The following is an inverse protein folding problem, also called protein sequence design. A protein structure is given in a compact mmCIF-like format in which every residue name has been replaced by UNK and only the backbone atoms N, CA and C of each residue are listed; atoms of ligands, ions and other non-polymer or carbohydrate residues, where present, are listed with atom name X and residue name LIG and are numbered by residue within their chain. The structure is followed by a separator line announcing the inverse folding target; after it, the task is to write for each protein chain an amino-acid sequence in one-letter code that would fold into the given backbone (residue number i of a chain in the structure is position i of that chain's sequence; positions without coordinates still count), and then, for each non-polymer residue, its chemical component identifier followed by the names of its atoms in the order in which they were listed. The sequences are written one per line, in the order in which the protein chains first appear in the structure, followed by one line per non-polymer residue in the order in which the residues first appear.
data_IF_570377375338
#
_entry.id   IF_570377375338
#
_cell.length_a   1.000
_cell.length_b   1.000
_cell.length_c   1.000
_cell.angle_alpha   90.00
_cell.angle_beta   90.00
_cell.angle_gamma   90.00
#
_symmetry.space_group_name_H-M   'P 1'
#
loop_
_entity.id
_entity.type
_entity.pdbx_description
1 polymer ?
#
# COMPACT_ATOMS: atom_id res chain seq x y z
N UNK A 1 -4.69 -14.60 4.25
CA UNK A 1 -4.23 -13.27 3.91
C UNK A 1 -3.43 -12.32 4.65
N UNK A 2 -2.52 -12.15 3.83
CA UNK A 2 -1.09 -11.76 4.46
C UNK A 2 -0.98 -10.25 4.19
N UNK A 3 -0.57 -9.57 5.05
CA UNK A 3 -0.66 -7.68 5.79
C UNK A 3 0.86 -7.25 4.81
N UNK A 4 1.05 -6.77 4.29
CA UNK A 4 2.91 -5.75 3.91
C UNK A 4 2.60 -4.39 4.26
N UNK A 5 3.90 -3.90 5.38
CA UNK A 5 3.68 -2.91 6.04
C UNK A 5 5.39 -2.02 5.19
N UNK A 6 4.94 -0.96 4.61
CA UNK A 6 6.30 -0.69 3.99
C UNK A 6 6.88 0.38 4.72
N UNK A 7 8.23 0.83 4.33
CA UNK A 7 8.74 1.63 4.96
C UNK A 7 9.92 1.89 4.64
N UNK A 8 11.35 2.91 4.98
CA UNK A 8 12.25 3.38 4.52
C UNK A 8 13.35 2.38 5.67
N UNK A 9 14.44 1.72 5.00
CA UNK A 9 15.71 1.53 6.02
C UNK A 9 16.25 2.62 6.58
N UNK A 10 17.56 1.96 7.03
CA UNK A 10 18.54 3.09 7.38
C UNK A 10 19.47 4.27 6.53
N UNK A 11 19.37 3.43 5.28
CA UNK A 11 20.00 4.47 3.96
C UNK A 11 18.42 4.90 3.12
N UNK A 12 17.42 5.26 3.83
CA UNK A 12 16.10 5.85 2.87
C UNK A 12 15.59 4.96 1.60
N UNK A 13 15.83 3.72 1.74
CA UNK A 13 15.52 2.74 0.84
C UNK A 13 14.03 1.79 1.31
N UNK A 14 13.12 2.35 0.25
CA UNK A 14 11.89 1.75 0.28
C UNK A 14 12.33 0.10 0.66
N UNK A 15 11.42 -0.72 1.60
CA UNK A 15 11.23 -1.96 2.32
C UNK A 15 10.03 -2.35 2.78
N UNK A 16 10.20 -3.50 3.09
CA UNK A 16 8.78 -4.27 3.79
C UNK A 16 9.58 -4.19 5.43
N UNK A 17 8.80 -3.03 5.88
CA UNK A 17 9.41 -3.11 7.61
C UNK A 17 8.42 -4.09 8.00
N UNK A 18 7.45 -4.37 8.23
CA UNK A 18 6.79 -5.57 8.68
C UNK A 18 5.82 -6.35 8.00
N UNK A 19 5.81 -8.00 7.86
CA UNK A 19 4.81 -8.99 7.06
C UNK A 19 4.26 -9.37 8.19
N UNK A 20 2.81 -9.89 8.23
CA UNK A 20 2.09 -10.27 9.05
C UNK A 20 0.53 -11.12 8.48
N UNK A 21 0.50 -12.45 9.02
CA UNK A 21 -0.85 -12.97 8.37
C UNK A 21 -1.82 -12.09 9.34
N UNK A 22 -2.92 -11.65 8.53
CA UNK A 22 -3.95 -11.13 8.99
C UNK A 22 -4.69 -11.62 10.10
N UNK A 23 -4.83 -11.40 11.63
CA UNK A 23 -5.52 -12.32 12.55
C UNK A 23 -7.14 -11.53 12.65
N UNK A 24 -7.99 -12.57 12.88
CA UNK A 24 -9.56 -12.35 12.54
C UNK A 24 -10.18 -12.96 13.81
N UNK A 25 -10.29 -12.54 14.71
CA UNK A 25 -11.05 -13.47 16.43
C UNK A 25 -12.18 -12.96 16.15
N UNK A 26 -12.94 -13.99 16.94
CA UNK A 26 -14.28 -13.98 17.44
C UNK A 26 -14.49 -12.54 18.26
N UNK A 27 -15.60 -11.79 17.91
CA UNK A 27 -16.39 -10.67 18.42
C UNK A 27 -17.65 -10.54 18.85
N UNK A 28 -18.20 -11.33 18.32
CA UNK A 28 -19.67 -11.81 18.46
C UNK A 28 -20.49 -12.97 18.07
N UNK A 29 -21.46 -13.20 18.68
CA UNK A 29 -22.09 -14.73 18.15
C UNK A 29 -22.38 -14.69 16.98
N UNK A 30 -21.32 -15.81 15.75
CA UNK A 30 -21.74 -15.57 14.16
C UNK A 30 -20.85 -14.71 13.86
N UNK A 31 -19.75 -13.97 13.91
CA UNK A 31 -18.61 -13.08 13.26
C UNK A 31 -17.88 -12.68 14.31
N UNK A 32 -16.58 -12.49 13.37
CA UNK A 32 -15.19 -12.64 13.84
C UNK A 32 -14.76 -11.40 12.75
N UNK A 33 -13.43 -10.66 13.59
CA UNK A 33 -12.87 -9.41 13.10
C UNK A 33 -11.78 -9.52 13.34
N UNK A 34 -11.42 -8.79 12.49
CA UNK A 34 -9.30 -8.43 12.23
C UNK A 34 -9.61 -7.41 11.69
N UNK A 35 -8.39 -6.10 12.81
CA UNK A 35 -7.36 -4.98 12.38
C UNK A 35 -6.36 -4.81 11.93
N UNK A 36 -6.10 -5.17 10.43
CA UNK A 36 -4.87 -4.81 9.63
C UNK A 36 -3.95 -3.85 10.32
N UNK A 37 -4.52 -2.71 10.06
CA UNK A 37 -3.67 -1.51 10.52
C UNK A 37 -4.98 -0.34 10.83
N UNK A 38 -4.02 0.19 11.79
CA UNK A 38 -4.95 1.75 12.42
C UNK A 38 -3.93 2.66 12.49
N UNK A 39 -4.01 3.80 12.28
CA UNK A 39 -3.83 4.83 12.53
C UNK A 39 -3.74 5.82 13.71
N UNK A 40 -3.08 6.31 14.83
CA UNK A 40 -3.68 7.16 16.11
C UNK A 40 -3.25 8.43 16.04
N UNK A 41 -2.63 8.78 14.67
CA UNK A 41 -2.99 10.12 14.14
C UNK A 41 -3.48 11.19 12.82
N UNK A 42 -3.99 12.09 12.78
CA UNK A 42 -4.71 12.41 11.43
C UNK A 42 -4.41 13.93 11.67
N UNK A 43 -4.22 14.30 10.38
CA UNK A 43 -3.57 13.71 9.47
C UNK A 43 -2.29 12.65 9.76
N UNK A 44 -2.26 11.06 8.74
CA UNK A 44 -1.04 10.41 9.12
C UNK A 44 0.72 11.53 9.07
N UNK A 45 1.35 11.29 9.73
CA UNK A 45 3.20 12.19 10.21
C UNK A 45 3.31 11.70 8.43
N UNK A 46 3.70 12.66 8.29
CA UNK A 46 5.07 12.57 6.70
C UNK A 46 5.91 11.59 7.02
N UNK A 47 6.27 11.34 5.39
CA UNK A 47 7.68 10.21 5.92
C UNK A 47 8.46 11.30 4.89
N UNK A 48 9.63 10.44 5.07
CA UNK A 48 11.25 10.31 4.20
C UNK A 48 10.60 11.08 2.69
N UNK A 49 11.56 11.87 2.68
CA UNK A 49 11.45 11.54 1.54
C UNK A 49 11.75 10.96 -0.25
N UNK A 50 10.77 10.46 -0.74
CA UNK A 50 11.55 9.62 -2.12
C UNK A 50 12.68 10.00 -2.69
N UNK A 51 13.65 9.09 -3.74
CA UNK A 51 14.23 9.19 -4.77
C UNK A 51 13.41 9.32 -6.58
N UNK A 52 12.14 8.56 -6.30
CA UNK A 52 11.33 8.35 -7.35
C UNK A 52 10.82 9.84 -7.80
N UNK A 53 10.06 9.57 -8.91
CA UNK A 53 8.90 10.62 -9.51
C UNK A 53 8.01 11.06 -8.34
N UNK A 54 7.15 12.04 -8.11
CA UNK A 54 6.22 12.08 -7.52
C UNK A 54 5.06 11.99 -8.15
N UNK A 55 4.20 11.41 -7.60
CA UNK A 55 2.46 11.53 -8.41
C UNK A 55 1.68 12.08 -7.59
N UNK A 56 1.78 12.82 -7.76
CA UNK A 56 0.73 14.24 -6.69
C UNK A 56 -0.63 13.95 -7.15
N UNK A 57 -1.25 12.85 -5.98
CA UNK A 57 -2.51 13.04 -6.16
C UNK A 57 -3.59 13.81 -5.90
N UNK A 58 -3.08 15.39 -5.55
CA UNK A 58 -3.73 16.34 -5.25
C UNK A 58 -5.04 16.07 -4.12
N UNK A 59 -4.64 15.05 -2.86
CA UNK A 59 -4.98 14.86 -1.77
C UNK A 59 -4.30 15.43 -0.73
N UNK A 60 -5.22 16.91 -0.09
CA UNK A 60 -4.95 17.58 1.13
C UNK A 60 -4.47 16.85 2.26
N UNK A 61 -3.84 17.25 3.07
CA UNK A 61 -3.31 16.41 4.19
C UNK A 61 -4.93 15.57 4.73
N UNK A 62 -5.01 14.62 5.13
CA UNK A 62 -6.37 14.05 5.73
C UNK A 62 -7.54 13.78 5.38
N UNK A 63 -7.26 14.16 3.76
CA UNK A 63 -8.43 14.00 2.71
C UNK A 63 -8.30 12.81 2.67
N UNK A 64 -9.40 11.65 2.48
CA UNK A 64 -9.49 10.56 1.97
C UNK A 64 -10.01 10.36 0.85
N UNK A 65 -9.65 9.19 -0.38
CA UNK A 65 -9.94 8.89 -1.81
C UNK A 65 -10.03 7.65 -1.61
N UNK A 66 -11.45 6.62 -1.92
CA UNK A 66 -11.35 5.75 -1.94
C UNK A 66 -11.54 5.21 -4.18
N UNK A 67 -10.19 4.07 -4.27
CA UNK A 67 -10.51 4.17 -5.40
C UNK A 67 -10.63 2.53 -5.71
N UNK A 68 -10.61 2.19 -7.19
CA UNK A 68 -10.56 0.91 -7.34
C UNK A 68 -9.54 0.85 -8.66
N UNK A 69 -8.22 0.44 -8.91
CA UNK A 69 -7.51 0.31 -9.66
C UNK A 69 -7.58 -1.40 -11.07
N UNK A 70 -7.67 -1.09 -12.16
CA UNK A 70 -7.55 -2.27 -12.79
C UNK A 70 -6.38 -2.44 -13.61
N UNK A 71 -5.34 -3.20 -13.52
CA UNK A 71 -3.99 -3.32 -14.22
C UNK A 71 -4.39 -4.64 -15.01
N UNK A 72 -4.12 -4.39 -16.13
CA UNK A 72 -4.13 -4.80 -17.63
C UNK A 72 -2.96 -6.23 -17.15
N UNK A 73 -3.16 -7.64 -18.13
CA UNK A 73 -2.20 -8.53 -18.02
C UNK A 73 -0.60 -7.87 -18.28
N UNK A 74 0.07 -8.30 -17.21
CA UNK A 74 1.61 -7.97 -17.12
C UNK A 74 2.19 -6.40 -17.33
N UNK A 75 0.97 -5.44 -17.36
CA UNK A 75 0.74 -3.81 -16.66
C UNK A 75 2.09 -3.58 -15.65
N UNK A 76 2.82 -2.90 -15.92
CA UNK A 76 3.79 -2.24 -15.39
C UNK A 76 4.03 -0.95 -15.22
N UNK A 77 4.05 -0.16 -14.06
CA UNK A 77 4.11 1.21 -13.46
C UNK A 77 5.44 1.23 -13.35
N UNK A 78 5.98 2.51 -13.78
CA UNK A 78 6.79 3.75 -13.29
C UNK A 78 7.45 3.76 -12.00
N UNK A 79 8.47 3.46 -11.45
CA UNK A 79 8.84 3.68 -9.84
C UNK A 79 8.65 4.94 -9.70
N UNK A 80 7.70 5.21 -8.75
CA UNK A 80 6.87 6.31 -8.21
C UNK A 80 6.77 6.68 -6.53
N UNK A 81 6.35 7.79 -6.17
CA UNK A 81 6.16 7.83 -4.34
C UNK A 81 4.84 9.31 -4.40
N UNK A 82 4.04 9.45 -3.32
CA UNK A 82 2.78 9.71 -3.63
C UNK A 82 3.12 10.19 -1.91
N UNK A 83 2.36 11.45 -1.54
CA UNK A 83 2.38 12.31 -0.67
C UNK A 83 0.70 11.79 0.46
N UNK A 84 0.58 9.89 0.04
CA UNK A 84 -0.27 9.66 1.06
C UNK A 84 0.17 8.47 1.41
N UNK A 85 -0.81 7.81 2.76
CA UNK A 85 -1.16 6.63 2.80
C UNK A 85 -1.78 5.72 2.52
N UNK A 86 -1.27 4.30 1.95
CA UNK A 86 -2.46 4.35 0.90
C UNK A 86 -2.69 2.85 1.44
N UNK A 87 -4.42 2.12 1.72
CA UNK A 87 -4.83 0.93 2.56
C UNK A 87 -4.99 0.61 1.26
N UNK A 88 -4.80 -0.91 0.83
CA UNK A 88 -4.57 -1.76 -0.56
C UNK A 88 -5.07 -3.13 -0.04
N UNK A 89 -5.66 -3.52 -0.99
CA UNK A 89 -6.22 -5.07 -1.17
C UNK A 89 -6.56 -5.05 -2.17
N UNK A 90 -5.76 -6.31 -2.80
CA UNK A 90 -5.58 -6.89 -3.86
C UNK A 90 -7.30 -7.93 -4.11
N UNK A 91 -8.04 -7.53 -4.89
CA UNK A 91 -9.32 -7.85 -5.36
C UNK A 91 -9.24 -9.13 -5.81
N UNK A 92 -8.62 -9.22 -6.93
CA UNK A 92 -8.62 -10.24 -8.11
C UNK A 92 -7.38 -10.33 -8.85
N UNK A 93 -7.03 -11.61 -9.62
CA UNK A 93 -5.50 -11.29 -9.99
C UNK A 93 -4.42 -11.64 -8.98
N UNK A 94 -3.29 -11.18 -9.26
CA UNK A 94 -2.17 -10.84 -9.11
C UNK A 94 -0.98 -9.67 -9.58
N UNK A 95 -0.16 -9.35 -8.35
CA UNK A 95 0.50 -8.46 -8.58
C UNK A 95 1.66 -8.62 -7.94
N UNK A 96 2.99 -8.45 -8.07
CA UNK A 96 4.35 -7.33 -7.80
C UNK A 96 4.61 -6.46 -7.24
N UNK A 97 4.13 -6.26 -5.83
CA UNK A 97 4.99 -4.85 -5.30
C UNK A 97 6.06 -5.00 -5.38
N UNK A 98 7.38 -4.03 -6.13
CA UNK A 98 8.73 -3.59 -6.25
C UNK A 98 9.13 -2.41 -5.67
N UNK A 99 9.71 -2.95 -4.74
CA UNK A 99 10.46 -1.89 -4.10
C UNK A 99 12.13 -2.00 -4.02
N UNK A 100 12.38 -0.85 -2.97
CA UNK A 100 14.17 -0.79 -3.48
C UNK A 100 14.90 -2.35 -2.65
N UNK A 101 14.30 -2.95 -1.90
CA UNK A 101 14.24 -4.05 -0.94
C UNK A 101 13.94 -5.46 -2.19
N UNK A 102 13.92 -5.40 -3.37
CA UNK A 102 13.39 -6.42 -4.02
C UNK A 102 11.83 -6.34 -4.30
N UNK A 103 11.61 -7.34 -5.20
CA UNK A 103 9.71 -7.93 -5.53
C UNK A 103 8.91 -8.48 -4.75
N UNK A 104 7.88 -8.17 -4.23
CA UNK A 104 7.20 -8.98 -3.11
C UNK A 104 5.88 -8.98 -3.68
N UNK A 105 5.42 -10.85 -3.74
CA UNK A 105 4.72 -11.06 -4.78
C UNK A 105 3.40 -11.36 -3.95
N UNK A 106 2.34 -10.40 -4.55
CA UNK A 106 0.84 -10.07 -3.77
C UNK A 106 -0.24 -11.07 -4.63
N UNK A 107 -1.70 -12.09 -3.62
CA UNK A 107 -2.16 -12.81 -4.27
C UNK A 107 -3.62 -11.79 -3.92
N UNK A 108 -4.80 -12.56 -4.76
CA UNK A 108 -6.02 -11.80 -3.98
C UNK A 108 -6.28 -11.93 -2.20
N UNK A 109 -6.59 -11.42 -1.68
CA UNK A 109 -6.79 -11.33 -0.64
C UNK A 109 -5.74 -10.50 0.02
N UNK A 110 -4.32 -10.45 -0.25
CA UNK A 110 -3.35 -10.04 0.27
C UNK A 110 -3.69 -8.36 0.19
N UNK A 111 -2.96 -7.68 1.50
CA UNK A 111 -3.40 -6.50 1.78
C UNK A 111 -1.50 -5.35 1.90
N UNK A 112 -1.54 -4.22 1.68
CA UNK A 112 -0.67 -3.03 2.11
C UNK A 112 -1.02 -2.67 2.29
N UNK A 113 -0.01 -1.92 2.85
CA UNK A 113 0.18 -0.43 3.99
C UNK A 113 1.21 -0.20 2.83
N UNK A 114 0.72 0.90 2.24
CA UNK A 114 1.32 1.72 1.46
C UNK A 114 1.80 3.33 1.86
N UNK A 115 3.43 3.47 2.35
CA UNK A 115 3.18 4.60 3.00
C UNK A 115 4.32 5.75 2.13
N UNK A 116 3.91 5.66 1.23
CA UNK A 116 4.28 6.67 0.14
C UNK A 116 5.41 6.91 -0.65
N UNK A 117 6.53 5.88 -0.04
CA UNK A 117 7.34 5.34 -0.56
C UNK A 117 8.01 4.86 -2.30
N UNK A 118 9.16 4.98 -2.15
CA UNK A 118 8.88 5.22 -3.66
C UNK A 118 9.09 3.34 -3.92
N UNK A 119 8.30 3.06 -5.11
CA UNK A 119 7.64 1.46 -5.59
C UNK A 119 7.24 1.70 -6.91
N UNK A 120 6.87 0.37 -7.36
CA UNK A 120 6.09 0.12 -8.80
C UNK A 120 5.26 -1.33 -8.27
N UNK A 121 4.49 -1.37 -9.53
CA UNK A 121 3.83 -2.64 -9.61
C UNK A 121 3.92 -3.22 -10.96
N UNK A 122 3.99 -4.35 -10.90
CA UNK A 122 3.83 -5.23 -12.18
C UNK A 122 3.00 -6.31 -11.89
N UNK A 123 1.83 -6.16 -12.92
CA UNK A 123 0.55 -7.15 -12.85
C UNK A 123 0.88 -8.42 -13.30
N UNK A 124 0.29 -9.91 -12.62
CA UNK A 124 0.87 -11.16 -12.89
C UNK A 124 -0.18 -11.12 -14.84
N UNK A 125 -0.15 -12.54 -15.37
CA UNK A 125 -0.45 -12.76 -16.81
C UNK A 125 -1.99 -12.58 -16.71
N UNK A 126 -3.06 -12.40 -15.79
CA UNK A 126 -4.08 -12.37 -15.54
C UNK A 126 -5.00 -11.03 -15.69
N UNK A 127 -3.73 -10.05 -14.82
CA UNK A 127 -4.19 -8.86 -14.49
C UNK A 127 -4.31 -8.54 -13.25
N UNK A 128 -4.76 -7.40 -12.59
CA UNK A 128 -4.90 -7.48 -11.00
C UNK A 128 -5.90 -6.44 -11.11
N UNK A 129 -6.71 -6.66 -10.09
CA UNK A 129 -7.28 -5.75 -9.41
C UNK A 129 -7.21 -5.34 -8.07
N UNK A 130 -7.15 -3.97 -7.75
CA UNK A 130 -6.50 -3.42 -5.90
C UNK A 130 -7.88 -2.26 -6.22
N UNK A 131 -8.15 -2.42 -4.80
CA UNK A 131 -8.69 -1.58 -4.18
C UNK A 131 -7.89 -0.68 -3.28
N UNK A 132 -7.70 0.72 -3.00
CA UNK A 132 -7.08 1.73 -2.49
C UNK A 132 -8.03 2.72 -1.71
N UNK A 133 -7.17 2.60 -0.46
CA UNK A 133 -8.61 4.14 0.73
C UNK A 133 -6.36 4.44 0.77
N UNK A 134 -6.71 5.57 0.05
CA UNK A 134 -5.27 6.83 -0.24
C UNK A 134 -5.72 7.78 0.64
N UNK A 135 -5.34 8.13 1.74
CA UNK A 135 -5.23 9.00 3.06
C UNK A 135 -3.72 9.95 2.88
N UNK A 136 -4.38 11.19 2.45
CA UNK A 136 -3.49 12.30 2.51
C UNK A 136 -2.62 13.07 3.73
N UNK A 137 -1.03 12.96 3.86
CA UNK A 137 -0.29 13.17 3.97
C UNK A 137 0.61 14.44 4.13
N UNK A 138 1.10 15.41 5.06
CA UNK A 138 1.51 16.46 4.75
C UNK A 138 3.37 15.64 3.82
N UNK A 139 3.52 16.90 3.19
CA UNK A 139 4.57 16.41 2.25
C UNK A 139 5.85 16.68 2.89
N UNK A 140 6.65 15.81 2.72
CA UNK A 140 8.22 15.90 3.39
C UNK A 140 9.03 17.03 3.24
N UNK A 141 9.84 17.86 4.69
CA UNK A 141 9.98 18.84 4.65
C UNK A 141 11.73 19.09 4.17
#
# INVERSE_FOLDING_TARGET
MRLLITGVDADGRSCVMRQDAVSINPIGPGFDMGIPYETTESPPPTRPAGNADLIDQLLEPGHVRWIVVDYGPNCETPVHHTDTVDLETVLSGSVDLILDDGVHHLNEGDMVVMTGVDHAWKAGPDGCRINAILIGTPPPQ
#
